data_IF_592184070814
#
_entry.id   IF_592184070814
#
_cell.length_a   1.000
_cell.length_b   1.000
_cell.length_c   1.000
_cell.angle_alpha   90.00
_cell.angle_beta   90.00
_cell.angle_gamma   90.00
#
_symmetry.space_group_name_H-M   'P 1'
#
loop_
_entity.id
_entity.type
_entity.pdbx_description
1 polymer ?
#
# COMPACT_ATOMS: atom_id res chain seq x y z
N UNK A 1 25.13 -13.88 -6.53
CA UNK A 1 24.33 -13.79 -5.30
C UNK A 1 23.84 -12.30 -5.28
N UNK A 2 22.78 -12.43 -4.52
CA UNK A 2 21.79 -10.90 -4.34
C UNK A 2 22.90 -9.97 -4.08
N UNK A 3 23.08 -8.71 -4.72
CA UNK A 3 23.86 -7.62 -3.99
C UNK A 3 23.67 -7.03 -2.60
N UNK A 4 22.04 -6.78 -3.23
CA UNK A 4 21.41 -6.98 -1.81
C UNK A 4 19.67 -7.58 -1.62
N UNK A 5 19.95 -8.78 -0.77
CA UNK A 5 18.79 -9.14 -0.30
C UNK A 5 17.95 -8.93 1.01
N UNK A 6 16.72 -8.49 0.16
CA UNK A 6 15.46 -8.03 1.66
C UNK A 6 15.30 -9.09 2.69
N UNK A 7 15.55 -8.96 3.83
CA UNK A 7 14.95 -9.93 5.00
C UNK A 7 14.12 -9.37 5.54
N UNK A 8 13.47 -9.99 6.31
CA UNK A 8 11.89 -10.04 7.00
C UNK A 8 11.95 -8.84 8.23
N UNK A 9 13.46 -8.36 8.67
CA UNK A 9 13.28 -7.25 9.61
C UNK A 9 13.77 -5.93 8.97
N UNK A 10 13.15 -5.43 8.02
CA UNK A 10 13.13 -4.83 6.79
C UNK A 10 11.63 -4.41 6.66
N UNK A 11 10.70 -5.27 7.10
CA UNK A 11 9.06 -4.88 6.72
C UNK A 11 8.77 -4.13 7.58
N UNK A 12 8.14 -2.78 7.15
CA UNK A 12 7.51 -1.97 8.03
C UNK A 12 6.32 -2.29 7.83
N UNK A 13 5.59 -3.53 7.56
CA UNK A 13 4.10 -3.78 8.15
C UNK A 13 3.15 -2.65 7.27
N UNK A 14 3.65 -2.36 6.47
CA UNK A 14 2.62 -1.06 5.37
C UNK A 14 3.17 -1.58 4.39
N UNK A 15 2.19 -2.30 3.23
CA UNK A 15 2.15 -3.09 2.39
C UNK A 15 2.79 -2.57 0.77
N UNK A 16 2.37 -0.96 1.09
CA UNK A 16 2.66 -0.38 -0.12
C UNK A 16 4.32 0.15 0.18
N UNK A 17 4.66 0.16 1.16
CA UNK A 17 5.93 0.95 1.32
C UNK A 17 6.93 -0.22 1.48
N UNK A 18 6.26 -1.72 1.88
CA UNK A 18 7.42 -2.72 1.75
C UNK A 18 7.69 -3.20 0.20
N UNK A 19 6.61 -3.03 -0.70
CA UNK A 19 6.40 -3.66 -2.36
C UNK A 19 7.02 -2.20 -3.08
N UNK A 20 7.28 -1.03 -2.54
CA UNK A 20 8.06 -0.13 -2.97
C UNK A 20 9.54 -0.60 -2.69
N UNK A 21 9.64 -0.37 -1.30
CA UNK A 21 11.47 -0.87 -0.52
C UNK A 21 11.76 -2.18 -1.70
N UNK A 22 10.88 -2.95 -1.70
CA UNK A 22 11.52 -4.53 -2.80
C UNK A 22 11.86 -3.85 -4.33
N UNK A 23 11.22 -2.96 -4.90
CA UNK A 23 11.23 -2.66 -6.11
C UNK A 23 12.74 -1.77 -6.30
N UNK A 24 12.86 -1.23 -5.01
CA UNK A 24 14.38 -0.36 -4.66
C UNK A 24 15.43 -1.20 -5.07
N UNK A 25 15.36 -2.70 -4.23
CA UNK A 25 16.10 -3.49 -3.97
C UNK A 25 16.60 -4.65 -4.85
N UNK A 26 15.77 -4.30 -5.71
CA UNK A 26 15.04 -4.75 -7.36
C UNK A 26 16.64 -4.12 -8.55
N UNK A 27 16.00 -2.79 -8.15
CA UNK A 27 17.10 -1.65 -9.23
C UNK A 27 18.14 -1.70 -8.53
N UNK A 28 18.56 -1.75 -7.31
CA UNK A 28 20.37 -1.74 -6.71
C UNK A 28 20.48 -2.91 -7.26
N UNK A 29 19.68 -4.33 -7.23
CA UNK A 29 20.46 -5.50 -8.17
C UNK A 29 20.90 -5.77 -9.56
N UNK A 30 19.91 -5.06 -10.08
CA UNK A 30 19.97 -4.98 -11.95
C UNK A 30 20.87 -4.05 -12.00
N UNK A 31 21.25 -2.96 -11.21
CA UNK A 31 22.72 -1.84 -11.37
C UNK A 31 24.04 -2.70 -10.77
N UNK A 32 23.70 -3.77 -9.66
CA UNK A 32 25.33 -4.68 -9.69
C UNK A 32 25.29 -5.53 -10.71
N UNK A 33 24.64 -6.12 -11.22
CA UNK A 33 24.81 -6.96 -12.26
C UNK A 33 25.02 -6.29 -13.60
N UNK A 34 24.81 -4.93 -14.08
CA UNK A 34 25.11 -4.12 -15.24
C UNK A 34 26.83 -3.42 -15.10
N UNK A 35 27.17 -3.06 -13.85
CA UNK A 35 27.95 -2.67 -13.19
C UNK A 35 29.33 -4.17 -13.14
N UNK A 36 28.81 -5.36 -12.93
CA UNK A 36 29.27 -6.89 -13.06
C UNK A 36 29.92 -7.03 -14.36
N UNK A 37 29.11 -6.61 -15.48
CA UNK A 37 29.20 -6.68 -16.73
C UNK A 37 29.86 -5.39 -17.71
N UNK A 38 30.02 -4.45 -17.09
CA UNK A 38 30.81 -3.07 -17.18
C UNK A 38 30.05 -2.78 -18.60
N UNK A 39 28.52 -2.33 -18.06
CA UNK A 39 27.59 -2.43 -19.40
C UNK A 39 27.29 -0.89 -18.82
N UNK A 40 28.14 -0.29 -19.11
CA UNK A 40 27.98 1.52 -18.81
C UNK A 40 25.96 2.11 -19.45
N UNK A 41 25.62 1.69 -20.28
CA UNK A 41 24.90 1.85 -21.29
C UNK A 41 23.86 1.62 -20.31
N UNK A 42 23.30 0.37 -19.72
CA UNK A 42 22.69 -0.30 -19.23
C UNK A 42 22.56 0.22 -17.67
N UNK A 43 23.55 0.58 -17.25
CA UNK A 43 23.85 1.20 -15.90
C UNK A 43 23.32 2.11 -16.32
N UNK A 44 23.78 3.56 -17.01
CA UNK A 44 23.21 5.02 -17.27
C UNK A 44 20.94 5.06 -16.91
N UNK A 45 20.58 3.57 -17.54
CA UNK A 45 19.44 3.95 -17.88
C UNK A 45 18.90 3.36 -16.16
N UNK A 46 19.39 2.04 -15.34
CA UNK A 46 19.32 1.75 -14.50
C UNK A 46 19.20 2.92 -13.53
N UNK A 47 20.77 3.78 -13.50
CA UNK A 47 20.36 4.81 -12.40
C UNK A 47 19.29 6.06 -12.19
N UNK A 48 18.45 6.35 -13.44
CA UNK A 48 17.85 7.18 -14.59
C UNK A 48 16.27 6.83 -13.54
N UNK A 49 15.91 5.13 -13.59
CA UNK A 49 14.60 4.77 -13.31
C UNK A 49 14.80 4.64 -11.67
N UNK A 50 16.25 4.53 -11.38
CA UNK A 50 16.04 3.95 -9.94
C UNK A 50 15.81 5.26 -9.41
N UNK A 51 16.39 6.62 -9.74
CA UNK A 51 16.38 8.35 -9.21
C UNK A 51 14.71 8.20 -9.46
N UNK A 52 14.37 8.30 -10.57
CA UNK A 52 12.66 8.36 -10.48
C UNK A 52 11.82 7.89 -9.84
N UNK A 53 12.23 6.39 -9.79
CA UNK A 53 11.30 5.47 -8.63
C UNK A 53 11.84 5.88 -6.91
N UNK A 54 12.45 6.67 -6.82
CA UNK A 54 13.22 7.05 -5.00
C UNK A 54 12.19 8.62 -5.14
N UNK A 55 12.20 9.02 -5.82
CA UNK A 55 11.50 10.09 -5.84
C UNK A 55 9.79 9.57 -5.60
N UNK A 56 9.14 8.91 -6.15
CA UNK A 56 8.20 8.93 -6.12
C UNK A 56 7.81 8.13 -4.93
N UNK A 57 8.52 7.04 -4.36
CA UNK A 57 8.35 6.46 -3.10
C UNK A 57 8.29 7.50 -1.70
N UNK A 58 9.54 8.67 -1.94
CA UNK A 58 9.55 9.52 -1.01
C UNK A 58 7.82 10.20 -0.63
N UNK A 59 7.96 10.92 -2.11
CA UNK A 59 6.00 11.41 -2.00
C UNK A 59 5.17 10.75 -1.57
N UNK A 60 4.99 9.26 -1.66
CA UNK A 60 4.17 8.65 -1.23
C UNK A 60 4.22 8.34 0.44
N UNK A 61 5.32 8.41 0.80
CA UNK A 61 5.70 8.08 2.45
C UNK A 61 5.41 9.80 3.45
N UNK A 62 5.55 10.65 2.34
CA UNK A 62 5.69 12.03 2.44
C UNK A 62 4.70 11.98 2.52
N UNK A 63 3.75 11.68 1.81
CA UNK A 63 2.17 11.88 1.64
C UNK A 63 1.61 11.37 3.06
N UNK A 64 1.94 10.42 3.09
CA UNK A 64 1.32 9.27 4.29
C UNK A 64 1.84 9.39 5.86
N UNK A 65 2.97 10.65 5.97
CA UNK A 65 3.58 10.92 7.43
C UNK A 65 2.75 12.37 7.74
N UNK A 66 2.25 13.20 6.39
CA UNK A 66 1.59 14.58 6.48
C UNK A 66 0.30 14.14 7.05
N UNK A 67 -0.18 13.42 6.00
CA UNK A 67 -1.72 12.70 6.25
C UNK A 67 -2.15 12.13 7.93
N UNK A 68 -0.99 11.21 8.53
CA UNK A 68 -1.08 10.85 9.49
C UNK A 68 -0.79 11.45 11.15
N UNK A 69 -0.17 13.15 10.56
CA UNK A 69 0.67 14.01 11.49
C UNK A 69 1.14 13.78 12.40
N UNK A 70 2.68 12.74 11.47
CA UNK A 70 3.98 12.52 11.92
C UNK A 70 4.74 13.80 12.53
N UNK A 71 5.00 14.18 13.61
CA UNK A 71 5.80 15.03 13.84
C UNK A 71 7.05 15.61 13.66
N UNK A 72 7.82 14.28 12.80
CA UNK A 72 8.89 14.60 12.46
C UNK A 72 9.23 14.31 10.57
N UNK A 73 7.82 14.61 10.39
CA UNK A 73 7.71 14.69 8.71
C UNK A 73 8.98 15.83 8.11
N UNK A 74 8.90 16.93 8.60
CA UNK A 74 9.89 17.88 8.25
C UNK A 74 11.12 16.99 8.27
N UNK A 75 11.61 16.81 9.22
CA UNK A 75 13.04 16.48 9.59
C UNK A 75 13.53 15.11 8.62
N UNK A 76 12.42 14.26 8.05
CA UNK A 76 12.06 12.98 7.41
C UNK A 76 12.71 13.80 5.73
N UNK A 77 11.49 14.72 5.62
CA UNK A 77 11.71 15.41 4.43
C UNK A 77 13.29 15.76 3.66
N UNK A 78 13.51 15.98 4.89
CA UNK A 78 15.40 17.03 4.69
C UNK A 78 16.24 15.78 4.52
N UNK A 79 15.62 14.28 5.08
CA UNK A 79 16.56 13.46 4.76
C UNK A 79 16.64 13.10 3.36
N UNK A 80 15.40 13.28 2.75
CA UNK A 80 14.96 12.44 1.41
C UNK A 80 15.98 13.33 0.26
N UNK A 81 15.71 14.68 0.75
CA UNK A 81 15.87 15.48 -0.77
C UNK A 81 17.67 15.40 -0.08
N UNK A 82 18.36 15.72 0.68
CA UNK A 82 19.79 15.51 0.35
C UNK A 82 20.27 14.10 0.22
N UNK A 83 19.60 12.89 -0.13
CA UNK A 83 19.86 11.84 -0.78
C UNK A 83 19.70 11.75 -2.39
N UNK A 84 18.11 12.69 -2.48
CA UNK A 84 18.02 12.73 -4.01
C UNK A 84 19.52 13.61 -4.72
N UNK A 85 19.36 14.87 -4.16
CA UNK A 85 20.64 15.37 -4.55
C UNK A 85 21.93 15.06 -4.83
N UNK A 86 22.26 14.08 -3.82
CA UNK A 86 23.75 12.99 -3.43
C UNK A 86 23.31 12.39 -4.72
N UNK A 87 22.46 10.86 -5.00
CA UNK A 87 22.54 10.68 -6.04
C UNK A 87 22.25 10.88 -7.75
N UNK A 88 21.66 12.49 -7.87
CA UNK A 88 21.67 13.11 -8.81
C UNK A 88 23.36 13.85 -9.44
N UNK A 89 23.77 13.82 -8.46
CA UNK A 89 25.20 14.20 -8.64
C UNK A 89 26.05 13.23 -9.13
N UNK A 90 25.76 12.00 -8.66
CA UNK A 90 26.15 11.21 -8.97
C UNK A 90 26.18 10.47 -10.34
N UNK A 91 24.63 10.50 -10.66
CA UNK A 91 24.39 10.31 -11.99
C UNK A 91 24.70 11.56 -13.20
N UNK A 92 24.90 12.84 -12.58
CA UNK A 92 25.95 13.68 -13.68
C UNK A 92 27.08 12.84 -14.07
N UNK A 93 28.00 12.52 -12.79
CA UNK A 93 29.17 11.92 -13.37
C UNK A 93 29.40 11.23 -13.99
N UNK A 94 28.22 10.10 -13.78
CA UNK A 94 27.72 9.01 -14.70
C UNK A 94 27.44 9.42 -16.17
N UNK A 95 26.68 10.47 -16.42
CA UNK A 95 26.49 11.05 -17.57
C UNK A 95 28.02 11.68 -18.50
N UNK A 96 28.76 12.35 -17.54
CA UNK A 96 30.21 12.88 -18.47
C UNK A 96 31.13 11.25 -18.41
N UNK A 97 30.70 10.25 -18.17
CA UNK A 97 31.65 9.43 -18.65
C UNK A 97 32.43 8.52 -17.46
N UNK A 98 32.29 9.08 -15.92
CA UNK A 98 33.01 8.39 -15.11
C UNK A 98 32.16 7.09 -14.86
N UNK A 99 33.41 6.16 -14.34
CA UNK A 99 33.04 5.21 -13.83
C UNK A 99 32.24 5.33 -12.20
N UNK A 100 31.47 5.26 -11.86
CA UNK A 100 31.17 5.27 -10.68
C UNK A 100 30.05 4.42 -10.17
N UNK A 101 29.93 3.24 -11.06
CA UNK A 101 28.88 1.76 -10.60
C UNK A 101 29.19 1.59 -9.27
N UNK A 102 30.00 1.41 -8.91
CA UNK A 102 30.41 0.37 -7.40
C UNK A 102 30.16 1.18 -6.49
N UNK A 103 30.97 2.34 -6.60
CA UNK A 103 31.11 3.31 -5.37
C UNK A 103 29.21 3.84 -5.10
N UNK A 104 28.24 4.10 -6.29
CA UNK A 104 26.90 4.21 -6.46
C UNK A 104 26.10 3.28 -5.54
N UNK A 105 26.45 1.47 -6.16
CA UNK A 105 26.11 0.57 -5.52
C UNK A 105 26.49 0.63 -3.72
N UNK A 106 27.67 0.94 -3.33
CA UNK A 106 28.00 1.29 -1.80
C UNK A 106 26.94 2.20 -1.47
N UNK A 107 27.04 3.32 -1.91
CA UNK A 107 26.11 4.57 -1.25
C UNK A 107 24.62 4.09 -1.66
N UNK A 108 24.08 3.30 -2.41
CA UNK A 108 22.69 3.13 -2.51
C UNK A 108 22.20 2.00 -1.34
N UNK A 109 23.28 1.26 -1.25
CA UNK A 109 22.84 -0.14 -0.24
C UNK A 109 22.81 0.21 0.93
N UNK A 110 24.40 1.24 1.41
CA UNK A 110 24.10 1.48 2.88
C UNK A 110 22.92 2.37 3.29
N UNK A 111 22.66 3.50 2.02
CA UNK A 111 22.07 4.65 2.58
C UNK A 111 20.45 3.70 2.96
N UNK A 112 19.84 2.65 2.11
CA UNK A 112 18.50 2.34 1.65
C UNK A 112 18.60 1.86 2.85
N UNK A 113 19.53 0.29 3.66
CA UNK A 113 19.57 -0.07 4.12
C UNK A 113 19.22 0.42 6.13
N UNK A 114 19.92 1.44 5.95
CA UNK A 114 20.28 2.42 7.00
C UNK A 114 18.75 3.37 7.45
N UNK A 115 18.41 3.45 5.97
CA UNK A 115 16.79 4.93 6.15
C UNK A 115 15.42 3.77 6.90
N UNK A 116 15.38 2.72 5.94
CA UNK A 116 14.70 1.79 6.30
C UNK A 116 14.87 0.90 7.74
N UNK A 117 15.89 0.70 8.11
CA UNK A 117 16.06 0.15 9.39
C UNK A 117 15.97 1.17 10.70
N UNK A 118 15.84 2.52 10.58
CA UNK A 118 16.18 3.90 11.37
C UNK A 118 14.96 4.83 11.27
N UNK A 119 15.47 5.30 9.77
CA UNK A 119 14.41 6.67 9.64
C UNK A 119 12.56 6.11 9.78
N UNK A 120 12.55 5.28 8.69
CA UNK A 120 11.62 4.60 8.28
C UNK A 120 10.72 4.33 9.68
N UNK A 121 11.11 3.30 10.22
CA UNK A 121 10.69 2.88 11.75
C UNK A 121 9.91 3.83 12.54
N UNK A 122 10.37 5.30 12.41
CA UNK A 122 9.83 6.57 13.22
C UNK A 122 8.51 6.69 12.79
N UNK A 123 8.28 6.27 11.47
CA UNK A 123 6.03 7.39 11.42
C UNK A 123 6.01 5.79 11.33
N UNK A 124 6.49 4.19 11.28
CA UNK A 124 4.95 3.37 10.87
C UNK A 124 4.32 3.24 11.88
N UNK A 125 4.23 3.35 13.15
CA UNK A 125 3.50 3.27 14.44
C UNK A 125 2.22 4.36 14.05
N UNK A 126 2.95 5.66 13.74
CA UNK A 126 1.77 6.65 13.35
C UNK A 126 0.79 6.53 11.85
N UNK A 127 1.17 6.19 10.97
CA UNK A 127 0.91 5.76 9.47
C UNK A 127 -0.10 4.61 9.90
N UNK A 128 0.42 3.56 10.34
CA UNK A 128 -0.75 2.21 10.84
C UNK A 128 -1.85 2.44 11.40
N UNK A 129 -1.84 4.04 12.33
CA UNK A 129 -2.61 4.16 13.39
C UNK A 129 -3.74 4.77 12.40
N UNK A 130 -3.12 5.60 11.47
CA UNK A 130 -4.61 6.28 11.08
C UNK A 130 -5.07 5.43 9.71
N UNK A 131 -3.84 4.57 8.82
CA UNK A 131 -4.61 3.86 8.14
C UNK A 131 -5.69 2.98 8.92
N UNK A 132 -5.40 2.59 10.16
CA UNK A 132 -6.78 1.54 10.53
C UNK A 132 -7.94 2.60 10.80
N UNK A 133 -7.70 3.86 11.07
CA UNK A 133 -8.71 4.54 11.42
C UNK A 133 -9.76 4.74 10.45
N UNK A 134 -8.47 5.14 9.31
CA UNK A 134 -9.79 5.41 7.70
C UNK A 134 -10.43 4.40 7.66
N UNK A 135 -9.79 2.88 7.81
CA UNK A 135 -10.46 1.62 6.62
C UNK A 135 -11.39 2.05 8.17
N UNK A 136 -11.62 2.07 9.04
CA UNK A 136 -13.06 1.88 10.13
C UNK A 136 -14.09 2.77 9.96
N UNK A 137 -13.58 3.92 9.44
CA UNK A 137 -14.36 5.00 9.14
C UNK A 137 -15.01 4.73 7.70
N UNK A 138 -14.22 4.00 6.76
CA UNK A 138 -14.67 3.84 5.38
C UNK A 138 -16.01 2.78 5.34
N UNK A 139 -15.90 1.63 6.41
CA UNK A 139 -16.60 0.51 6.56
C UNK A 139 -17.84 0.86 7.18
N UNK A 140 -18.00 1.80 8.42
CA UNK A 140 -18.93 2.61 8.61
C UNK A 140 -19.86 3.30 7.60
N UNK A 141 -19.10 4.18 6.85
CA UNK A 141 -19.87 5.10 5.85
C UNK A 141 -20.79 3.98 4.61
N UNK A 142 -19.54 3.10 4.56
CA UNK A 142 -20.16 2.33 3.17
C UNK A 142 -21.64 1.21 3.74
N UNK A 143 -21.34 0.95 4.96
CA UNK A 143 -22.71 0.21 6.08
C UNK A 143 -23.51 0.63 5.96
N UNK A 144 -23.70 2.55 6.37
CA UNK A 144 -24.71 3.01 6.09
C UNK A 144 -25.25 3.67 4.86
N UNK A 145 -24.24 3.95 4.08
CA UNK A 145 -24.87 3.74 2.35
C UNK A 145 -25.83 2.48 1.91
N UNK A 146 -25.53 1.39 2.86
CA UNK A 146 -25.77 0.31 2.04
C UNK A 146 -27.38 0.15 3.21
N UNK A 147 -27.34 0.22 4.35
CA UNK A 147 -28.78 0.35 4.66
C UNK A 147 -29.46 1.49 4.21
N UNK A 148 -28.86 2.96 3.88
CA UNK A 148 -29.95 3.53 3.29
C UNK A 148 -30.43 3.13 1.88
N UNK A 149 -29.22 2.43 0.74
CA UNK A 149 -29.96 1.94 0.16
C UNK A 149 -31.11 0.74 0.19
N UNK A 150 -30.94 -0.19 0.98
CA UNK A 150 -31.68 -1.16 1.24
C UNK A 150 -33.42 -0.56 1.63
N UNK A 151 -33.20 0.69 2.31
CA UNK A 151 -34.52 1.27 2.84
C UNK A 151 -35.27 2.42 1.55
N UNK A 152 -34.47 2.87 0.82
CA UNK A 152 -34.69 3.49 -0.31
C UNK A 152 -35.16 2.98 -1.80
N UNK A 153 -35.16 1.35 -1.97
CA UNK A 153 -36.33 0.52 -2.85
C UNK A 153 -37.07 0.77 -2.66
N UNK A 154 -37.94 1.18 -3.64
CA UNK A 154 -39.75 1.12 -3.43
C UNK A 154 -40.18 0.02 -3.43
N UNK A 155 -41.37 0.03 -2.10
CA UNK A 155 -42.03 -1.20 -2.31
C UNK A 155 -42.70 -1.77 -3.69
N UNK A 156 -42.29 -2.45 -4.10
CA UNK A 156 -42.98 -3.35 -5.37
C UNK A 156 -44.70 -3.15 -4.94
N UNK A 157 -45.40 -2.54 -5.67
CA UNK A 157 -46.80 -2.56 -5.09
C UNK A 157 -47.14 -3.60 -6.07
N UNK A 158 -47.57 -4.75 -5.73
CA UNK A 158 -47.57 -5.78 -6.51
C UNK A 158 -47.98 -7.07 -5.13
N UNK A 159 -49.21 -7.12 -5.07
CA UNK A 159 -50.50 -7.18 -4.25
C UNK A 159 -51.27 -7.05 -3.83
N UNK A 160 -52.63 -7.85 -4.84
CA UNK A 160 -53.72 -7.71 -4.78
C UNK A 160 -54.29 -7.56 -3.18
N UNK A 161 -55.00 -6.96 -2.93
CA UNK A 161 -55.65 -7.18 -1.84
C UNK A 161 -57.19 -8.26 -1.82
N UNK A 162 -56.78 -9.55 -1.29
CA UNK A 162 -57.48 -11.07 -1.33
C UNK A 162 -58.51 -10.38 0.02
N UNK A 163 -59.68 -9.53 -0.26
CA UNK A 163 -60.25 -9.68 0.76
C UNK A 163 -61.25 -10.86 1.35
N UNK A 164 -61.13 -10.70 2.87
CA UNK A 164 -61.73 -11.98 3.83
C UNK A 164 -62.80 -12.11 3.40
N UNK A 165 -63.72 -12.19 2.44
CA UNK A 165 -64.83 -13.44 2.05
C UNK A 165 -64.73 -14.50 1.41
N UNK A 166 -64.85 -15.65 2.06
CA UNK A 166 -65.53 -17.08 1.91
C UNK A 166 -64.43 -18.21 2.75
N UNK A 167 -65.04 -17.71 4.28
CA UNK A 167 -64.62 -18.93 4.84
C UNK A 167 -66.06 -19.25 5.00
N UNK A 168 -67.07 -20.16 4.19
CA UNK A 168 -68.42 -20.88 4.78
C UNK A 168 -67.70 -22.28 5.28
N UNK A 169 -68.16 -22.49 6.71
CA UNK A 169 -68.21 -23.56 7.03
C UNK A 169 -68.56 -25.00 6.51
N UNK A 170 -67.36 -25.94 7.00
CA UNK A 170 -68.54 -26.75 6.83
C UNK A 170 -67.16 -27.83 7.66
N UNK A 171 -68.41 -28.20 8.86
CA UNK A 171 -67.85 -29.04 10.17
C UNK A 171 -67.65 -30.59 9.60
N UNK A 172 -67.55 -31.39 10.21
CA UNK A 172 -67.28 -32.61 10.97
C UNK A 172 -66.73 -32.68 12.34
N UNK A 173 -68.14 -32.62 13.32
CA UNK A 173 -67.90 -33.18 14.88
C UNK A 173 -68.19 -34.90 14.27
N UNK A 174 -67.33 -35.22 15.03
CA UNK A 174 -67.45 -37.17 15.63
C UNK A 174 -66.10 -37.60 16.17
N UNK A 175 -65.56 -37.52 17.37
CA UNK A 175 -64.88 -38.13 17.78
C UNK A 175 -64.91 -39.30 18.31
N UNK A 176 -64.38 -40.34 18.72
CA UNK A 176 -63.73 -41.38 18.60
C UNK A 176 -63.74 -42.74 19.09
N UNK A 177 -63.40 -43.67 18.66
CA UNK A 177 -62.90 -45.28 19.40
C UNK A 177 -62.29 -46.18 18.44
N UNK A 178 -61.05 -46.16 18.88
CA UNK A 178 -60.47 -47.48 19.64
C UNK A 178 -60.41 -49.03 19.22
N UNK A 179 -58.89 -49.37 19.23
CA UNK A 179 -58.74 -50.79 19.22
C UNK A 179 -58.84 -52.01 18.35
N UNK A 180 -57.70 -52.17 18.01
CA UNK A 180 -57.00 -53.83 17.47
C UNK A 180 -56.31 -53.93 16.22
#
# INVERSE_FOLDING_TARGET
>A
MAYFDWTPDLDSGIALVDEQHKILVRCINELHEANSRKDFAAEGKIIEDLIRYTVEHFTDEERLMDEAGYSLSKQHKAIHQRFVSKVGEMQQSHQAGQDIGQTLLDVLHSWLFTHISHHDRGFIAVVQKHLAARHAENETIAAEEAVNAAFVRPRRSGGGFATVADMEADSPQHAPKAQA
#
